data_IF_272320338885
#
_entry.id   IF_272320338885
#
_cell.length_a   1.000
_cell.length_b   1.000
_cell.length_c   1.000
_cell.angle_alpha   90.00
_cell.angle_beta   90.00
_cell.angle_gamma   90.00
#
_symmetry.space_group_name_H-M   'P 1'
#
loop_
_entity.id
_entity.type
_entity.pdbx_description
1 polymer ?
#
# COMPACT_ATOMS: atom_id res chain seq x y z
N UNK A 1 31.78 -15.84 13.16
CA UNK A 1 31.21 -14.93 12.55
C UNK A 1 29.88 -14.69 11.63
N UNK A 2 29.08 -14.62 11.80
CA UNK A 2 28.25 -14.67 10.82
C UNK A 2 27.79 -13.04 9.97
N UNK A 3 28.77 -13.10 8.86
CA UNK A 3 28.55 -11.72 7.96
C UNK A 3 26.56 -12.06 7.07
N UNK A 4 25.92 -11.65 7.87
CA UNK A 4 24.93 -11.26 7.14
C UNK A 4 25.57 -9.80 6.20
N UNK A 5 25.13 -10.41 4.80
CA UNK A 5 25.17 -9.39 4.10
C UNK A 5 24.23 -8.65 3.94
N UNK A 6 24.73 -7.16 4.33
CA UNK A 6 23.51 -6.31 3.98
C UNK A 6 23.17 -6.09 2.72
N UNK A 7 22.24 -6.70 2.10
CA UNK A 7 21.32 -5.93 0.56
C UNK A 7 21.20 -5.38 0.82
N UNK A 8 21.73 -3.98 0.48
CA UNK A 8 20.73 -2.69 0.21
C UNK A 8 19.79 -3.12 -0.79
N UNK A 9 19.11 -3.03 -0.75
CA UNK A 9 17.84 -3.32 -1.78
C UNK A 9 17.13 -1.82 -1.90
N UNK A 10 17.83 -1.74 -2.57
CA UNK A 10 17.42 0.04 -3.73
C UNK A 10 16.23 -0.35 -4.74
N UNK A 11 15.47 -0.27 -3.47
CA UNK A 11 13.92 0.03 -4.58
C UNK A 11 13.98 1.65 -5.14
N UNK A 12 14.56 1.89 -5.78
CA UNK A 12 14.47 2.84 -6.34
C UNK A 12 12.82 3.56 -6.42
N UNK A 13 12.50 4.31 -5.65
CA UNK A 13 11.14 5.20 -5.69
C UNK A 13 11.36 6.10 -6.58
N UNK A 14 10.87 5.75 -7.73
CA UNK A 14 10.91 6.59 -8.99
C UNK A 14 9.05 6.20 -9.69
N UNK A 15 7.93 7.20 -9.58
CA UNK A 15 7.19 6.91 -10.02
C UNK A 15 7.02 8.81 -9.64
N UNK A 16 7.79 9.72 -10.27
CA UNK A 16 7.13 11.15 -10.49
C UNK A 16 5.81 10.92 -11.11
N UNK A 17 5.13 11.84 -10.29
CA UNK A 17 4.13 12.90 -10.44
C UNK A 17 3.80 12.44 -12.01
N UNK A 18 2.70 11.40 -12.47
CA UNK A 18 2.48 12.37 -13.93
C UNK A 18 0.81 12.09 -13.78
N UNK A 19 0.20 13.12 -12.87
CA UNK A 19 -0.99 13.78 -12.61
C UNK A 19 -1.37 14.37 -14.41
N UNK A 20 -1.73 13.68 -15.57
CA UNK A 20 -2.04 13.65 -16.47
C UNK A 20 -4.01 14.02 -16.65
N UNK A 21 -4.94 14.44 -16.46
CA UNK A 21 -5.77 14.61 -17.15
C UNK A 21 -7.05 14.01 -17.44
N UNK A 22 -7.52 13.18 -16.16
CA UNK A 22 -8.81 12.39 -16.28
C UNK A 22 -9.07 13.16 -14.86
N UNK A 23 -10.07 13.84 -14.61
CA UNK A 23 -9.78 14.52 -13.50
C UNK A 23 -11.26 14.44 -12.61
N UNK A 24 -12.29 13.59 -13.05
CA UNK A 24 -13.63 13.61 -12.65
C UNK A 24 -14.36 12.10 -11.92
N UNK A 25 -14.55 11.64 -12.90
CA UNK A 25 -14.87 9.94 -12.57
C UNK A 25 -13.89 9.21 -12.25
N UNK A 26 -12.60 9.44 -12.52
CA UNK A 26 -11.49 8.42 -12.18
C UNK A 26 -11.00 8.59 -10.93
N UNK A 27 -11.36 9.90 -9.89
CA UNK A 27 -10.85 10.03 -8.58
C UNK A 27 -11.48 8.94 -7.51
N UNK A 28 -12.82 8.92 -7.78
CA UNK A 28 -13.51 8.03 -7.27
C UNK A 28 -12.85 6.43 -7.36
N UNK A 29 -12.74 6.02 -8.78
CA UNK A 29 -12.31 5.03 -8.89
C UNK A 29 -11.04 4.57 -8.36
N UNK A 30 -10.25 5.60 -8.37
CA UNK A 30 -8.81 5.49 -7.94
C UNK A 30 -8.78 5.25 -6.61
N UNK A 31 -9.96 5.84 -5.38
CA UNK A 31 -10.26 6.04 -4.37
C UNK A 31 -10.74 4.11 -3.91
N UNK A 32 -11.70 3.75 -4.47
CA UNK A 32 -12.22 2.49 -5.33
C UNK A 32 -11.13 1.35 -5.01
N UNK A 33 -10.30 1.23 -6.19
CA UNK A 33 -9.39 0.29 -6.21
C UNK A 33 -8.21 0.20 -5.34
N UNK A 34 -7.31 1.52 -4.56
CA UNK A 34 -6.72 1.73 -3.43
C UNK A 34 -7.59 0.80 -2.13
N UNK A 35 -8.61 0.56 -1.72
CA UNK A 35 -9.47 0.23 -0.65
C UNK A 35 -9.13 -1.33 -1.06
N UNK A 36 -9.66 -1.28 -2.25
CA UNK A 36 -9.73 -3.01 -2.68
C UNK A 36 -8.64 -3.83 -2.85
N UNK A 37 -7.35 -2.55 -3.17
CA UNK A 37 -5.81 -3.69 -2.80
C UNK A 37 -5.32 -3.57 -1.37
N UNK A 38 -5.73 -2.62 -0.48
CA UNK A 38 -5.67 -2.79 1.12
C UNK A 38 -6.52 -4.19 1.41
N UNK A 39 -7.68 -4.81 1.34
CA UNK A 39 -8.45 -5.43 1.50
C UNK A 39 -7.96 -6.90 0.90
N UNK A 40 -7.45 -6.89 -0.31
CA UNK A 40 -6.82 -7.73 -0.82
C UNK A 40 -5.92 -8.24 -0.31
N UNK A 41 -4.71 -7.51 0.04
CA UNK A 41 -3.47 -7.98 0.22
C UNK A 41 -3.14 -8.19 1.50
N UNK A 42 -4.69 -7.62 2.52
CA UNK A 42 -4.92 -7.90 3.71
C UNK A 42 -5.70 -9.64 4.13
N UNK A 43 -6.39 -9.58 3.19
CA UNK A 43 -6.68 -11.17 3.32
C UNK A 43 -5.67 -12.15 2.90
N UNK A 44 -5.09 -11.72 1.78
CA UNK A 44 -3.46 -12.24 1.24
C UNK A 44 -2.75 -12.63 2.97
N UNK A 45 -2.76 -11.91 3.51
CA UNK A 45 -1.41 -11.86 4.83
C UNK A 45 -2.27 -12.57 5.65
N UNK A 46 -4.03 -12.35 6.05
CA UNK A 46 -4.92 -13.30 6.58
C UNK A 46 -4.35 -14.79 5.80
N UNK A 47 -4.93 -15.01 5.32
CA UNK A 47 -4.97 -16.67 5.09
C UNK A 47 -2.86 -17.09 4.89
N UNK A 48 -2.01 -16.17 5.23
CA UNK A 48 -0.98 -16.24 5.76
C UNK A 48 -0.58 -16.83 7.10
N UNK A 49 -1.99 -16.51 7.77
CA UNK A 49 -1.91 -16.74 9.21
C UNK A 49 -0.95 -15.53 10.06
N UNK A 50 -0.94 -14.05 9.31
CA UNK A 50 -0.90 -13.14 10.14
C UNK A 50 -2.19 -11.99 10.30
N UNK A 51 -2.14 -11.67 11.64
CA UNK A 51 -3.19 -11.01 11.98
C UNK A 51 -2.87 -9.55 11.66
N UNK A 52 -3.19 -8.63 10.39
CA UNK A 52 -2.96 -7.60 10.03
C UNK A 52 -4.44 -6.64 9.98
N UNK A 53 -3.68 -5.04 10.09
CA UNK A 53 -4.92 -4.22 10.43
C UNK A 53 -4.92 -3.60 9.21
N UNK A 54 -6.13 -3.88 8.57
CA UNK A 54 -6.56 -3.06 7.26
C UNK A 54 -6.97 -1.56 7.46
N UNK A 55 -7.50 -1.28 8.60
CA UNK A 55 -8.32 -0.13 9.37
C UNK A 55 -7.31 1.35 9.22
N UNK A 56 -8.10 2.17 8.06
CA UNK A 56 -7.28 3.49 7.90
C UNK A 56 -8.10 4.40 8.21
N UNK A 57 -7.35 5.02 8.81
CA UNK A 57 -7.54 6.67 9.70
C UNK A 57 -8.02 7.55 8.51
N UNK A 58 -9.13 7.79 7.87
CA UNK A 58 -8.95 9.02 6.83
C UNK A 58 -9.38 10.57 8.17
N UNK A 59 -9.03 10.47 9.38
CA UNK A 59 -8.87 11.87 9.69
C UNK A 59 -8.40 13.02 9.05
N UNK A 60 -8.10 13.73 8.43
CA UNK A 60 -7.63 14.79 7.93
C UNK A 60 -7.51 14.36 6.53
N UNK A 61 -8.42 13.41 5.93
CA UNK A 61 -8.33 13.58 4.19
C UNK A 61 -10.00 13.85 3.64
N UNK A 62 -9.74 14.42 3.10
CA UNK A 62 -11.04 15.69 3.06
C UNK A 62 -11.71 15.46 1.27
N UNK A 63 -10.40 14.98 0.43
CA UNK A 63 -10.54 14.82 -1.13
C UNK A 63 -10.56 13.34 -1.19
N UNK A 64 -11.42 12.50 -2.48
CA UNK A 64 -11.22 11.53 -2.59
C UNK A 64 -9.54 11.23 -3.01
N UNK A 65 -8.63 12.11 -3.91
CA UNK A 65 -7.20 12.15 -3.21
C UNK A 65 -6.85 11.99 -2.68
N UNK A 66 -7.00 13.05 -1.59
CA UNK A 66 -6.41 12.48 -0.31
C UNK A 66 -6.37 10.83 0.30
N UNK A 67 -7.67 10.65 0.53
CA UNK A 67 -8.15 9.70 0.92
C UNK A 67 -7.36 8.15 0.63
N UNK A 68 -7.37 8.54 -1.36
CA UNK A 68 -6.77 7.42 -1.93
C UNK A 68 -5.26 7.14 -1.76
N UNK A 69 -4.43 8.52 -1.06
CA UNK A 69 -2.88 8.45 -0.82
C UNK A 69 -3.26 7.48 0.86
N UNK A 70 -4.00 8.27 1.69
CA UNK A 70 -3.59 7.19 3.04
C UNK A 70 -4.29 5.45 2.50
N UNK A 71 -5.08 5.25 1.93
CA UNK A 71 -5.19 4.14 1.33
C UNK A 71 -3.80 3.04 0.86
N UNK A 72 -3.58 4.23 -0.20
CA UNK A 72 -1.82 3.76 -0.90
C UNK A 72 -0.79 3.58 0.26
N UNK A 73 -0.65 4.19 1.33
CA UNK A 73 0.36 3.95 2.47
C UNK A 73 -0.22 3.00 2.91
N UNK A 74 -1.48 2.25 3.95
CA UNK A 74 -1.57 1.53 4.23
C UNK A 74 -1.13 0.17 3.09
N UNK A 75 -1.53 0.18 2.21
CA UNK A 75 -0.97 -0.86 1.18
C UNK A 75 0.07 -0.85 1.28
N UNK A 76 1.16 -0.12 1.15
CA UNK A 76 2.52 -0.09 1.26
C UNK A 76 3.37 -0.84 2.67
N UNK A 77 2.40 -0.60 3.73
CA UNK A 77 2.50 -1.33 4.75
C UNK A 77 2.19 -2.67 5.11
N UNK A 78 1.07 -2.86 4.37
CA UNK A 78 1.16 -4.29 3.88
C UNK A 78 1.77 -5.25 3.25
N UNK A 79 2.20 -4.29 2.61
CA UNK A 79 3.19 -4.66 1.24
C UNK A 79 4.42 -5.44 1.89
N UNK A 80 4.59 -4.36 3.02
CA UNK A 80 6.50 -4.75 3.84
C UNK A 80 5.96 -5.55 4.32
N UNK A 81 4.94 -6.02 5.07
CA UNK A 81 4.44 -6.93 6.13
C UNK A 81 4.49 -8.56 4.99
N UNK A 82 3.88 -8.46 3.94
CA UNK A 82 3.43 -9.75 2.67
C UNK A 82 5.18 -10.03 2.52
N UNK A 83 6.14 -9.16 2.33
CA UNK A 83 7.30 -9.61 1.48
C UNK A 83 8.40 -10.04 2.89
N UNK A 84 7.89 -9.44 4.40
CA UNK A 84 8.45 -10.14 5.47
C UNK A 84 8.17 -11.25 5.83
N UNK A 85 6.84 -11.75 5.30
CA UNK A 85 6.27 -12.75 5.66
C UNK A 85 6.66 -13.81 4.21
N UNK A 86 7.16 -13.95 3.48
CA UNK A 86 7.12 -14.10 2.18
C UNK A 86 8.53 -14.93 1.89
N UNK A 87 9.22 -13.91 3.09
CA UNK A 87 11.10 -14.22 3.02
C UNK A 87 11.10 -15.08 4.21
N UNK A 88 10.53 -15.73 5.03
CA UNK A 88 10.69 -16.78 5.62
C UNK A 88 10.02 -18.36 5.14
#
# INVERSE_FOLDING_TARGET
MKTFTKTTLALLTAAVMTTSAFANDTVEERLQSAKGSVEALGTTLENMGANVDTSVDLSGAYTFSQKAAVYNAKHAELQEQFNTLNAQ
#
